data_IF_942075609415
#
_entry.id   IF_942075609415
#
_cell.length_a   1.000
_cell.length_b   1.000
_cell.length_c   1.000
_cell.angle_alpha   90.00
_cell.angle_beta   90.00
_cell.angle_gamma   90.00
#
_symmetry.space_group_name_H-M   'P 1'
#
loop_
_entity.id
_entity.type
_entity.pdbx_description
1 polymer ?
#
# COMPACT_ATOMS: atom_id res chain seq x y z
N UNK A 1 17.66 7.63 24.29
CA UNK A 1 19.29 8.06 23.45
C UNK A 1 19.36 6.65 22.34
N UNK A 2 19.77 6.80 21.57
CA UNK A 2 20.20 5.57 20.90
C UNK A 2 20.43 4.02 21.76
N UNK A 3 21.14 4.06 22.45
CA UNK A 3 21.30 3.01 23.62
C UNK A 3 19.32 2.30 24.30
N UNK A 4 19.09 3.43 24.43
CA UNK A 4 17.28 3.11 24.61
C UNK A 4 16.86 2.31 23.86
N UNK A 5 17.07 3.00 22.57
CA UNK A 5 16.07 2.09 21.41
C UNK A 5 16.53 1.16 20.94
N UNK A 6 18.25 0.88 21.51
CA UNK A 6 18.80 -0.62 21.13
C UNK A 6 18.19 -1.55 21.86
N UNK A 7 17.52 -1.21 23.23
CA UNK A 7 17.76 -2.10 24.08
C UNK A 7 15.86 -2.27 23.78
N UNK A 8 15.30 -1.37 22.98
CA UNK A 8 13.75 -2.00 23.03
C UNK A 8 14.20 -2.95 21.89
N UNK A 9 15.13 -2.41 20.73
CA UNK A 9 14.44 -3.51 19.67
C UNK A 9 15.41 -4.97 20.12
N UNK A 10 16.40 -5.13 20.52
CA UNK A 10 16.89 -6.25 21.75
C UNK A 10 15.66 -7.10 22.32
N UNK A 11 15.01 -6.40 22.98
CA UNK A 11 13.72 -7.10 24.12
C UNK A 11 12.71 -7.59 23.02
N UNK A 12 12.63 -6.39 21.88
CA UNK A 12 11.46 -7.44 21.20
C UNK A 12 11.75 -8.98 20.28
N UNK A 13 11.02 -9.72 20.62
CA UNK A 13 11.13 -11.04 20.73
C UNK A 13 10.97 -11.78 19.57
N UNK A 14 10.16 -10.71 18.72
CA UNK A 14 9.74 -11.09 17.08
C UNK A 14 10.81 -11.02 16.47
N UNK A 15 11.84 -10.10 16.92
CA UNK A 15 13.20 -9.72 16.07
C UNK A 15 14.42 -11.01 15.84
N UNK A 16 14.36 -11.29 17.30
CA UNK A 16 15.27 -12.58 17.65
C UNK A 16 16.62 -12.09 16.98
N UNK A 17 16.92 -10.75 17.95
CA UNK A 17 18.01 -10.19 18.04
C UNK A 17 19.06 -10.50 19.27
N UNK A 18 19.63 -11.79 19.07
CA UNK A 18 20.74 -12.66 19.65
C UNK A 18 22.23 -11.59 19.57
N UNK A 19 23.05 -12.29 20.59
CA UNK A 19 24.55 -11.63 20.59
C UNK A 19 25.39 -11.73 19.25
N UNK A 20 24.87 -12.38 17.99
CA UNK A 20 25.35 -12.24 16.95
C UNK A 20 25.01 -11.32 16.10
N UNK A 21 24.03 -10.78 16.16
CA UNK A 21 23.77 -9.37 15.42
C UNK A 21 24.31 -8.12 16.11
N UNK A 22 25.05 -7.37 14.92
CA UNK A 22 25.71 -6.41 15.26
C UNK A 22 24.80 -5.22 14.81
N UNK A 23 25.11 -4.03 15.89
CA UNK A 23 24.10 -2.64 14.96
C UNK A 23 25.11 -1.79 14.07
N UNK A 24 24.28 -2.10 12.95
CA UNK A 24 25.15 -1.39 11.87
C UNK A 24 25.11 -0.02 11.76
N UNK A 25 24.37 0.58 11.72
CA UNK A 25 24.39 2.03 11.56
C UNK A 25 22.90 2.13 12.39
N UNK A 26 22.63 3.59 13.06
CA UNK A 26 21.52 3.86 13.58
C UNK A 26 21.56 5.54 13.55
N UNK A 27 19.96 5.99 12.86
CA UNK A 27 19.62 7.84 12.87
C UNK A 27 18.42 8.29 13.47
N UNK A 28 18.56 9.31 13.43
CA UNK A 28 17.68 10.01 13.81
C UNK A 28 16.54 10.40 12.90
N UNK A 29 15.53 10.59 11.91
CA UNK A 29 14.81 11.17 11.20
C UNK A 29 13.47 11.74 11.69
N UNK A 30 12.83 12.69 11.09
CA UNK A 30 11.55 12.91 10.85
C UNK A 30 10.93 12.26 10.49
N UNK A 31 9.68 11.51 10.69
CA UNK A 31 8.73 10.93 10.08
C UNK A 31 8.03 11.51 8.75
N UNK A 32 6.83 10.77 7.83
CA UNK A 32 7.17 10.68 7.11
C UNK A 32 4.98 10.48 6.86
N UNK A 33 4.54 11.24 5.93
CA UNK A 33 4.33 12.35 5.91
C UNK A 33 4.42 13.76 6.63
N UNK A 34 4.13 13.52 8.22
CA UNK A 34 3.48 14.61 8.81
C UNK A 34 5.22 15.30 9.20
N UNK A 35 5.99 14.75 9.51
CA UNK A 35 7.58 15.58 9.74
C UNK A 35 7.00 15.94 11.40
N UNK A 36 6.36 15.31 12.00
CA UNK A 36 5.75 15.69 13.55
C UNK A 36 6.32 15.11 14.77
N UNK A 37 7.18 13.70 14.44
CA UNK A 37 7.66 12.77 15.41
C UNK A 37 9.43 12.75 15.01
N UNK A 38 9.73 12.28 15.59
CA UNK A 38 11.11 12.04 15.30
C UNK A 38 11.10 10.23 15.81
N UNK A 39 12.27 9.55 14.81
CA UNK A 39 11.89 7.79 14.86
C UNK A 39 13.47 7.72 14.57
N UNK A 40 13.97 6.78 15.85
CA UNK A 40 15.48 6.14 15.63
C UNK A 40 15.01 4.67 14.66
N UNK A 41 15.95 5.24 13.44
CA UNK A 41 15.77 4.12 12.48
C UNK A 41 17.52 2.99 13.13
N UNK A 42 17.57 1.91 13.31
CA UNK A 42 18.57 1.30 13.16
C UNK A 42 18.03 -0.02 12.37
N UNK A 43 19.76 -0.40 11.90
CA UNK A 43 20.00 -1.72 11.21
C UNK A 43 20.71 -2.75 11.73
N UNK A 44 20.28 -3.73 12.16
CA UNK A 44 20.79 -4.80 12.36
C UNK A 44 21.38 -6.18 11.84
N UNK A 45 22.46 -6.56 11.68
CA UNK A 45 23.25 -7.42 10.67
C UNK A 45 23.94 -8.97 11.28
N UNK A 46 23.34 -9.90 10.99
CA UNK A 46 24.38 -11.00 11.18
C UNK A 46 24.98 -11.38 9.82
N UNK A 47 26.18 -11.72 9.91
CA UNK A 47 26.36 -12.05 8.39
C UNK A 47 26.62 -13.58 8.54
N UNK A 48 26.16 -14.19 6.96
CA UNK A 48 26.39 -15.63 7.32
C UNK A 48 27.24 -16.27 6.95
N UNK A 49 27.68 -17.47 6.66
CA UNK A 49 28.73 -18.06 6.35
C UNK A 49 29.20 -18.14 4.95
N UNK A 50 30.13 -18.78 4.65
CA UNK A 50 30.92 -18.71 3.51
C UNK A 50 29.70 -18.84 2.19
N UNK A 51 29.17 -19.50 2.29
CA UNK A 51 27.63 -19.83 1.62
C UNK A 51 26.50 -18.61 1.44
N UNK A 52 26.73 -17.88 2.57
CA UNK A 52 25.66 -16.87 2.70
C UNK A 52 24.51 -17.29 3.68
N UNK A 53 24.69 -18.39 3.96
CA UNK A 53 23.74 -19.46 5.15
C UNK A 53 24.15 -18.19 6.51
N UNK A 54 22.28 -18.43 6.52
CA UNK A 54 22.42 -17.49 8.06
C UNK A 54 22.41 -15.92 8.36
N UNK A 55 22.55 -15.43 6.79
CA UNK A 55 22.82 -13.71 6.84
C UNK A 55 21.34 -13.69 7.18
N UNK A 56 21.30 -12.55 7.91
CA UNK A 56 19.72 -11.96 8.22
C UNK A 56 20.14 -10.46 8.37
N UNK A 57 19.18 -9.51 8.05
CA UNK A 57 18.88 -8.17 8.12
C UNK A 57 18.00 -7.58 9.26
N UNK A 58 18.49 -7.09 9.68
CA UNK A 58 17.15 -6.42 10.46
C UNK A 58 16.87 -4.09 10.57
N UNK A 59 16.01 -4.21 9.87
CA UNK A 59 15.64 -3.06 10.15
C UNK A 59 14.42 -2.66 11.08
N UNK A 60 14.61 -2.17 12.18
CA UNK A 60 13.98 -1.32 12.79
C UNK A 60 13.15 -0.07 13.25
N UNK A 61 12.23 0.89 13.25
CA UNK A 61 12.26 1.96 13.34
C UNK A 61 11.26 1.99 14.81
N UNK A 62 11.35 3.14 15.66
CA UNK A 62 11.17 3.15 17.08
C UNK A 62 10.93 4.56 16.84
N UNK A 63 9.71 4.93 17.58
CA UNK A 63 9.24 6.42 18.15
C UNK A 63 10.19 7.14 19.10
N UNK A 64 11.35 8.18 19.16
CA UNK A 64 12.30 8.39 19.72
C UNK A 64 11.62 9.22 21.30
N UNK A 65 10.24 9.20 21.09
CA UNK A 65 9.71 10.10 22.34
C UNK A 65 9.19 9.17 22.88
N UNK A 66 8.29 8.19 22.62
CA UNK A 66 7.47 7.00 22.85
C UNK A 66 7.85 6.13 23.52
N UNK A 67 9.15 5.19 22.38
CA UNK A 67 9.58 4.09 22.43
C UNK A 67 8.24 3.19 21.47
N UNK A 68 7.75 3.40 21.06
CA UNK A 68 6.84 3.14 19.80
C UNK A 68 7.64 2.18 19.20
N UNK A 69 7.04 0.82 18.78
CA UNK A 69 8.01 0.42 17.27
C UNK A 69 6.96 0.54 16.25
N UNK A 70 7.63 1.48 15.46
CA UNK A 70 6.90 2.10 14.03
C UNK A 70 6.61 1.00 12.88
N UNK A 71 7.96 0.54 12.62
CA UNK A 71 8.12 -0.82 11.95
C UNK A 71 9.51 -1.67 12.09
N UNK A 72 9.33 -2.45 11.24
CA UNK A 72 10.75 -3.71 11.09
C UNK A 72 10.34 -4.50 9.63
N UNK A 73 11.56 -4.90 9.42
CA UNK A 73 11.40 -5.71 8.68
C UNK A 73 12.65 -6.52 8.58
N UNK A 74 12.27 -7.95 8.40
CA UNK A 74 13.40 -9.02 8.81
C UNK A 74 13.46 -9.56 7.14
N UNK A 75 14.95 -9.52 6.60
CA UNK A 75 15.82 -9.93 5.86
C UNK A 75 16.35 -11.22 5.76
N UNK A 76 16.09 -12.46 5.74
CA UNK A 76 16.74 -13.44 5.77
C UNK A 76 17.10 -14.41 4.25
N UNK A 77 18.14 -15.07 4.24
CA UNK A 77 17.97 -16.00 3.31
C UNK A 77 17.61 -17.73 3.67
N UNK A 78 16.30 -17.51 3.37
CA UNK A 78 15.37 -18.87 3.34
C UNK A 78 15.69 -19.46 2.39
N UNK A 79 15.83 -20.95 2.81
CA UNK A 79 15.98 -22.08 1.75
C UNK A 79 14.33 -22.96 1.58
N UNK A 80 13.49 -22.51 2.40
CA UNK A 80 12.18 -23.06 2.85
C UNK A 80 11.49 -22.22 1.44
N UNK A 81 11.02 -23.32 0.61
CA UNK A 81 10.34 -22.74 -1.01
C UNK A 81 8.67 -23.37 -0.45
N UNK A 82 8.13 -23.75 0.82
CA UNK A 82 6.72 -24.36 0.64
C UNK A 82 5.88 -23.99 1.81
N UNK A 83 5.14 -23.18 1.74
CA UNK A 83 4.24 -22.54 2.82
C UNK A 83 3.75 -24.06 3.09
N UNK A 84 3.56 -23.76 5.12
CA UNK A 84 3.01 -24.77 6.07
C UNK A 84 2.17 -24.49 6.47
N UNK A 85 1.60 -23.02 6.71
CA UNK A 85 0.49 -22.46 7.10
C UNK A 85 -0.18 -21.77 6.58
N UNK A 86 -1.64 -21.77 6.44
CA UNK A 86 -2.48 -21.43 5.74
C UNK A 86 -2.83 -20.41 6.03
N UNK A 87 -3.87 -19.49 5.54
CA UNK A 87 -3.87 -17.76 5.72
C UNK A 87 -4.81 -17.56 7.33
N UNK A 88 -5.84 -18.20 7.40
CA UNK A 88 -6.43 -18.73 8.75
C UNK A 88 -5.35 -18.79 9.98
N UNK A 89 -4.44 -19.94 10.07
CA UNK A 89 -3.61 -19.90 10.84
C UNK A 89 -2.50 -18.35 11.35
N UNK A 90 -2.21 -18.10 9.54
CA UNK A 90 -1.04 -17.24 9.71
C UNK A 90 -1.84 -16.01 10.59
N UNK A 91 -2.99 -15.44 10.10
CA UNK A 91 -3.95 -14.73 10.78
C UNK A 91 -3.96 -14.37 11.89
N UNK A 92 -4.22 -15.51 13.26
CA UNK A 92 -4.76 -15.98 14.25
C UNK A 92 -3.19 -15.61 15.55
N UNK A 93 -1.84 -15.73 14.11
CA UNK A 93 -0.50 -15.46 14.80
C UNK A 93 -0.27 -13.81 14.82
N UNK A 94 -0.84 -13.27 13.63
CA UNK A 94 -0.92 -11.96 13.37
C UNK A 94 -1.70 -11.28 14.53
N UNK A 95 -2.62 -11.72 14.77
CA UNK A 95 -3.73 -11.29 15.74
C UNK A 95 -3.36 -11.10 17.19
N UNK A 96 -2.96 -12.64 17.19
CA UNK A 96 -2.09 -12.21 18.69
C UNK A 96 -1.16 -11.37 18.90
N UNK A 97 -0.07 -11.46 17.78
CA UNK A 97 1.22 -10.54 18.34
C UNK A 97 0.34 -9.01 17.80
N UNK A 98 -0.28 -8.66 17.24
CA UNK A 98 -0.94 -7.01 17.09
C UNK A 98 -2.04 -6.88 18.38
N UNK A 99 -1.87 -7.59 19.26
CA UNK A 99 -2.68 -7.20 20.63
C UNK A 99 -1.73 -7.17 21.67
N UNK A 100 -0.41 -8.06 21.86
CA UNK A 100 0.77 -7.55 22.31
C UNK A 100 1.71 -6.02 22.11
N UNK A 101 1.14 -5.79 20.60
CA UNK A 101 2.64 -4.73 20.68
C UNK A 101 2.02 -3.35 20.47
N UNK A 102 0.53 -3.36 20.29
CA UNK A 102 0.02 -2.37 19.82
C UNK A 102 -1.79 -2.43 20.37
N UNK A 103 -1.98 -3.40 20.97
CA UNK A 103 -3.31 -3.11 21.58
C UNK A 103 -4.59 -2.33 21.17
N UNK A 104 -4.18 -1.26 21.88
CA UNK A 104 -4.98 0.07 22.02
C UNK A 104 -5.85 0.44 20.36
N UNK A 105 -4.36 0.63 19.41
CA UNK A 105 -4.12 1.15 17.82
C UNK A 105 -5.36 -0.15 16.99
N UNK A 106 -4.64 -1.28 17.40
CA UNK A 106 -5.86 -2.52 16.86
C UNK A 106 -6.85 -2.32 17.33
N UNK A 107 -7.07 -2.42 18.42
CA UNK A 107 -9.10 -2.38 18.61
C UNK A 107 -9.94 -1.19 17.48
N UNK A 108 -8.71 0.37 17.27
CA UNK A 108 -9.54 1.02 15.87
C UNK A 108 -8.88 0.56 15.09
N UNK A 109 -9.34 -0.47 14.33
CA UNK A 109 -8.63 -1.04 12.99
C UNK A 109 -9.60 -2.20 12.92
N UNK A 110 -10.28 -1.87 11.31
CA UNK A 110 -11.07 -3.45 10.98
C UNK A 110 -9.66 -3.83 10.03
N UNK A 111 -9.70 -5.27 9.54
CA UNK A 111 -9.19 -5.72 8.55
C UNK A 111 -9.55 -5.87 7.14
N UNK A 112 -8.78 -5.50 6.47
CA UNK A 112 -8.74 -5.43 5.13
C UNK A 112 -9.11 -6.73 4.68
N UNK A 113 -10.46 -7.38 4.18
CA UNK A 113 -10.57 -8.87 3.36
C UNK A 113 -10.52 -8.56 2.21
N UNK A 114 -10.86 -7.72 1.24
CA UNK A 114 -10.72 -7.33 -0.16
C UNK A 114 -8.76 -7.89 -0.50
N UNK A 115 -7.68 -7.43 0.47
CA UNK A 115 -6.61 -8.05 0.07
C UNK A 115 -6.79 -9.21 0.06
N UNK A 116 -7.31 -10.19 0.46
CA UNK A 116 -7.29 -11.61 0.74
C UNK A 116 -7.67 -11.88 -0.71
N UNK A 117 -9.06 -11.77 -1.36
CA UNK A 117 -9.19 -12.25 -2.35
C UNK A 117 -8.53 -12.09 -3.64
N UNK A 118 -7.65 -10.93 -4.05
CA UNK A 118 -6.87 -10.89 -4.81
C UNK A 118 -5.57 -11.87 -5.34
N UNK A 119 -5.02 -12.62 -3.86
CA UNK A 119 -3.82 -13.27 -3.46
C UNK A 119 -4.45 -14.51 -4.06
N UNK A 120 -5.80 -15.26 -3.91
CA UNK A 120 -6.15 -16.29 -3.75
C UNK A 120 -6.58 -16.38 -5.35
N UNK A 121 -5.91 -15.75 -6.31
CA UNK A 121 -6.70 -15.72 -7.84
C UNK A 121 -5.17 -16.46 -8.72
N UNK A 122 -4.29 -16.98 -7.83
CA UNK A 122 -3.35 -17.75 -8.47
C UNK A 122 -3.59 -19.01 -8.37
N UNK A 123 -4.18 -19.51 -9.41
CA UNK A 123 -3.97 -21.68 -9.64
C UNK A 123 -3.21 -22.18 -9.15
N UNK A 124 -3.18 -22.85 -8.18
CA UNK A 124 -2.10 -23.77 -7.65
C UNK A 124 -1.26 -24.03 -6.57
N UNK A 125 -0.42 -22.88 -6.29
CA UNK A 125 0.30 -22.87 -4.76
C UNK A 125 -0.01 -21.65 -3.90
N UNK A 126 -0.07 -22.67 -2.62
CA UNK A 126 -0.28 -20.97 -1.65
C UNK A 126 1.12 -20.23 -1.46
N UNK A 127 0.98 -18.95 -1.47
CA UNK A 127 2.10 -17.91 -1.38
C UNK A 127 2.73 -18.53 0.11
N UNK A 128 3.90 -17.77 0.01
CA UNK A 128 5.04 -18.13 1.25
C UNK A 128 4.81 -16.45 2.20
N UNK A 129 4.76 -15.76 1.50
CA UNK A 129 4.54 -14.16 2.14
C UNK A 129 3.26 -13.70 1.68
N UNK A 130 2.06 -14.36 3.26
CA UNK A 130 1.06 -13.38 3.49
C UNK A 130 1.19 -12.07 4.38
N UNK A 131 0.95 -10.83 3.26
CA UNK A 131 0.32 -9.71 3.95
C UNK A 131 -1.40 -9.31 4.28
N UNK A 132 -1.59 -8.87 5.97
CA UNK A 132 -2.34 -8.79 6.59
C UNK A 132 -3.06 -7.40 6.93
N UNK A 133 -3.35 -6.61 5.83
CA UNK A 133 -3.97 -5.30 6.07
C UNK A 133 -4.96 -4.93 7.57
N UNK A 134 -4.71 -3.99 8.49
CA UNK A 134 -5.74 -3.23 9.09
C UNK A 134 -5.87 -1.94 9.40
N UNK A 135 -6.83 -1.51 8.21
CA UNK A 135 -7.38 0.29 8.10
C UNK A 135 -8.11 0.31 9.96
N UNK A 136 -7.54 1.86 9.66
CA UNK A 136 -7.61 2.41 11.10
C UNK A 136 -9.45 3.02 10.88
N UNK A 137 -9.94 2.78 11.17
CA UNK A 137 -11.63 3.23 11.98
C UNK A 137 -11.58 4.53 12.67
N UNK A 138 -12.22 5.44 12.10
CA UNK A 138 -12.36 6.46 12.88
C UNK A 138 -14.41 6.64 12.79
N UNK A 139 -14.53 7.00 13.93
CA UNK A 139 -16.06 7.36 13.70
C UNK A 139 -16.82 6.83 13.19
N UNK A 140 -16.49 5.04 12.58
CA UNK A 140 -17.16 4.38 11.75
C UNK A 140 -16.79 4.56 10.21
N UNK A 141 -15.88 5.03 10.30
CA UNK A 141 -15.60 5.61 8.66
C UNK A 141 -13.98 5.14 8.54
N UNK A 142 -13.77 4.49 7.85
CA UNK A 142 -12.15 3.84 7.27
C UNK A 142 -11.45 4.59 6.71
N UNK A 143 -10.41 5.22 7.59
CA UNK A 143 -9.17 5.79 7.09
C UNK A 143 -8.13 5.17 6.89
N UNK A 144 -7.97 5.08 5.40
CA UNK A 144 -6.91 4.47 4.74
C UNK A 144 -5.50 4.44 4.49
N UNK A 145 -5.08 6.01 4.96
CA UNK A 145 -3.73 6.17 5.26
C UNK A 145 -3.38 5.93 6.23
N UNK A 146 -4.40 5.52 7.22
CA UNK A 146 -3.57 5.01 8.64
C UNK A 146 -4.08 3.30 8.72
N UNK A 147 -3.05 2.63 9.68
CA UNK A 147 -3.82 1.05 9.68
C UNK A 147 -2.13 0.59 10.14
N UNK A 148 -2.15 -1.10 10.17
CA UNK A 148 -1.33 -1.61 10.85
C UNK A 148 -0.99 -2.69 9.09
N UNK A 149 0.42 -2.71 9.42
CA UNK A 149 -0.04 -4.07 8.13
C UNK A 149 1.35 -5.01 8.80
N UNK A 150 1.24 -5.98 8.61
CA UNK A 150 1.90 -7.25 8.97
C UNK A 150 2.10 -7.99 7.85
N UNK A 151 3.77 -8.67 7.80
CA UNK A 151 4.33 -9.62 6.51
C UNK A 151 4.42 -10.94 7.39
N UNK A 152 3.78 -12.06 6.99
CA UNK A 152 3.94 -13.54 7.87
C UNK A 152 4.23 -14.24 6.53
N UNK A 153 6.00 -14.92 6.85
CA UNK A 153 6.11 -16.02 6.41
C UNK A 153 5.39 -17.49 6.83
N UNK A 154 4.83 -17.56 5.80
CA UNK A 154 4.22 -19.46 5.63
C UNK A 154 4.76 -20.59 5.81
N UNK A 155 6.09 -20.49 5.19
CA UNK A 155 7.20 -21.95 5.35
C UNK A 155 7.67 -21.72 6.71
N UNK A 156 7.77 -20.78 7.20
CA UNK A 156 8.69 -20.60 8.94
C UNK A 156 7.52 -20.45 9.91
N UNK A 157 6.45 -19.87 9.61
CA UNK A 157 5.86 -19.39 10.69
C UNK A 157 5.82 -18.29 11.80
N UNK A 158 6.78 -17.24 10.76
CA UNK A 158 7.02 -16.15 11.14
C UNK A 158 6.62 -14.82 10.60
N UNK A 159 6.40 -13.80 11.75
CA UNK A 159 6.49 -12.82 11.00
C UNK A 159 7.40 -12.07 10.89
N UNK A 160 7.84 -11.67 9.73
CA UNK A 160 8.99 -11.17 9.41
C UNK A 160 8.88 -9.47 8.62
N UNK A 161 7.72 -8.79 8.31
CA UNK A 161 7.69 -7.21 9.19
C UNK A 161 6.25 -6.79 9.39
N UNK A 162 6.69 -5.65 10.13
CA UNK A 162 5.31 -4.77 10.57
C UNK A 162 5.59 -3.28 10.25
N UNK A 163 4.33 -2.85 9.78
CA UNK A 163 4.31 -1.14 9.50
C UNK A 163 3.14 -0.83 10.54
N UNK A 164 3.12 0.46 11.37
CA UNK A 164 2.06 1.20 11.55
C UNK A 164 2.13 2.28 11.22
N UNK A 165 1.28 2.92 10.05
CA UNK A 165 1.07 4.66 10.24
C UNK A 165 -0.05 4.68 11.04
N UNK A 166 0.04 5.74 11.41
CA UNK A 166 -0.75 6.26 12.72
C UNK A 166 -0.68 7.81 12.66
N UNK A 167 -1.12 8.86 11.85
CA UNK A 167 -1.81 10.24 12.46
C UNK A 167 -2.47 10.94 12.95
N UNK A 168 -1.56 11.59 14.19
CA UNK A 168 -2.36 12.64 15.14
C UNK A 168 -3.14 13.70 14.46
N UNK A 169 -4.07 13.66 13.99
CA UNK A 169 -4.67 14.49 13.40
C UNK A 169 -6.34 14.47 13.49
N UNK A 170 -6.91 16.01 13.38
CA UNK A 170 -8.60 16.01 13.98
C UNK A 170 -9.43 15.68 12.69
N UNK A 171 -10.37 14.91 13.30
CA UNK A 171 -11.31 13.95 12.24
C UNK A 171 -12.78 15.27 11.97
N UNK A 172 -12.69 15.35 11.06
CA UNK A 172 -14.91 16.18 11.09
C UNK A 172 -15.55 15.46 12.37
N UNK A 173 -16.75 15.35 12.35
CA UNK A 173 -18.07 14.72 12.24
C UNK A 173 -18.55 14.25 10.86
N UNK A 174 -18.59 12.88 11.47
CA UNK A 174 -20.10 12.59 9.88
C UNK A 174 -20.97 12.79 10.10
N UNK A 175 -21.80 13.18 10.91
CA UNK A 175 -23.01 13.99 11.27
C UNK A 175 -23.62 14.72 10.16
N UNK A 176 -23.06 15.47 9.81
CA UNK A 176 -22.94 16.71 8.88
C UNK A 176 -23.03 16.30 6.85
N UNK A 177 -22.53 14.22 7.13
CA UNK A 177 -22.72 14.26 6.14
C UNK A 177 -23.38 14.33 4.82
N UNK A 178 -23.68 14.81 3.87
CA UNK A 178 -24.29 14.92 2.92
C UNK A 178 -24.89 13.02 2.49
N UNK A 179 -26.38 12.97 2.28
CA UNK A 179 -26.73 11.98 2.27
C UNK A 179 -26.13 11.22 0.28
N UNK A 180 -25.82 9.79 0.68
CA UNK A 180 -25.29 8.95 -0.72
C UNK A 180 -26.27 9.45 -1.91
N UNK A 181 -27.45 8.94 -1.19
CA UNK A 181 -28.18 9.49 -2.25
C UNK A 181 -27.86 10.84 -3.34
N UNK A 182 -27.99 11.81 -3.02
CA UNK A 182 -27.69 13.28 -2.97
C UNK A 182 -25.81 13.39 -3.65
N UNK A 183 -25.35 12.28 -3.46
CA UNK A 183 -23.99 12.06 -4.16
C UNK A 183 -24.06 11.26 -5.66
N UNK A 184 -25.00 10.45 -5.32
CA UNK A 184 -25.37 9.63 -6.63
C UNK A 184 -25.78 10.45 -7.80
N UNK A 185 -26.78 11.25 -7.51
CA UNK A 185 -27.37 12.37 -8.10
C UNK A 185 -26.03 13.24 -9.06
N UNK A 186 -25.47 13.98 -7.86
CA UNK A 186 -24.10 14.46 -8.36
C UNK A 186 -23.06 14.02 -9.33
N UNK A 187 -22.94 12.47 -9.05
CA UNK A 187 -21.79 11.60 -9.61
C UNK A 187 -22.67 11.05 -11.13
N UNK A 188 -23.46 11.11 -11.36
CA UNK A 188 -24.40 10.73 -12.57
C UNK A 188 -24.28 11.82 -13.32
N UNK A 189 -24.40 13.09 -12.83
CA UNK A 189 -24.79 14.56 -13.44
C UNK A 189 -23.47 15.00 -13.91
N UNK A 190 -22.64 14.57 -13.12
CA UNK A 190 -20.86 15.47 -13.35
C UNK A 190 -19.91 14.63 -14.12
N UNK A 191 -20.14 13.54 -14.05
CA UNK A 191 -19.15 12.26 -14.03
C UNK A 191 -19.79 11.16 -14.84
N UNK A 192 -20.76 10.61 -14.61
CA UNK A 192 -21.36 10.04 -15.03
C UNK A 192 -20.79 8.22 -15.33
N UNK A 193 -21.13 7.56 -16.98
CA UNK A 193 -20.30 6.48 -17.51
C UNK A 193 -20.98 6.79 -18.72
N UNK A 194 -19.45 6.28 -19.35
CA UNK A 194 -19.38 6.35 -20.45
C UNK A 194 -18.98 4.72 -21.53
N UNK A 195 -19.29 4.59 -22.73
CA UNK A 195 -19.04 3.74 -23.62
C UNK A 195 -17.24 3.06 -23.93
N UNK A 196 -16.37 2.44 -23.53
CA UNK A 196 -15.68 2.30 -23.70
C UNK A 196 -15.49 0.70 -24.51
N UNK A 197 -14.04 0.64 -25.23
CA UNK A 197 -13.18 -0.81 -25.73
C UNK A 197 -12.23 -0.80 -24.42
N UNK A 198 -12.61 -2.45 -24.05
CA UNK A 198 -11.09 -2.30 -23.10
C UNK A 198 -10.91 -3.95 -23.80
N UNK A 199 -9.44 -4.08 -24.18
CA UNK A 199 -8.72 -5.35 -24.29
C UNK A 199 -9.03 -5.92 -23.05
N UNK A 200 -9.49 -7.56 -23.01
CA UNK A 200 -9.35 -8.49 -22.10
C UNK A 200 -7.51 -8.79 -21.41
N UNK A 201 -7.44 -8.32 -20.33
CA UNK A 201 -5.97 -7.93 -19.73
C UNK A 201 -5.35 -9.93 -19.79
N UNK A 202 -6.06 -10.84 -19.48
CA UNK A 202 -6.08 -12.18 -19.48
C UNK A 202 -5.67 -12.64 -21.09
N UNK A 203 -5.73 -12.03 -21.87
CA UNK A 203 -5.32 -12.70 -23.26
C UNK A 203 -4.46 -11.34 -24.01
N UNK A 204 -3.72 -10.55 -23.38
CA UNK A 204 -2.38 -10.27 -23.70
C UNK A 204 -1.11 -10.92 -23.96
N UNK A 205 -0.91 -11.77 -24.78
CA UNK A 205 0.24 -12.26 -25.08
C UNK A 205 1.30 -11.32 -25.22
N UNK A 206 2.26 -11.09 -24.50
CA UNK A 206 3.43 -10.46 -25.13
C UNK A 206 4.31 -11.60 -25.57
N UNK A 207 4.62 -10.84 -26.96
CA UNK A 207 5.15 -11.79 -27.84
C UNK A 207 6.99 -11.37 -27.52
N UNK A 208 7.42 -11.77 -26.53
CA UNK A 208 9.32 -11.82 -26.22
C UNK A 208 9.55 -12.15 -27.92
N UNK A 209 9.76 -11.09 -28.19
CA UNK A 209 10.97 -11.07 -29.49
C UNK A 209 12.47 -12.33 -29.31
N UNK A 210 11.99 -13.77 -29.09
CA UNK A 210 12.73 -14.62 -28.92
C UNK A 210 13.42 -14.76 -30.82
N UNK A 211 14.56 -14.67 -30.58
CA UNK A 211 15.51 -14.61 -31.91
C UNK A 211 15.10 -16.30 -32.64
N UNK A 212 15.22 -15.92 -33.76
CA UNK A 212 14.77 -16.87 -34.66
C UNK A 212 14.90 -18.45 -34.16
N UNK A 213 13.58 -18.97 -34.48
CA UNK A 213 13.61 -20.35 -34.29
C UNK A 213 12.55 -21.40 -33.34
N UNK A 214 11.59 -20.67 -32.94
CA UNK A 214 10.65 -21.60 -32.16
C UNK A 214 8.99 -21.45 -33.24
N UNK A 215 8.73 -22.52 -33.30
CA UNK A 215 7.54 -22.85 -33.91
C UNK A 215 6.05 -21.81 -33.29
N UNK A 216 5.40 -21.22 -34.22
CA UNK A 216 4.54 -20.33 -34.38
C UNK A 216 3.54 -21.57 -34.05
N UNK A 217 2.67 -21.07 -32.85
CA UNK A 217 1.70 -21.59 -31.97
C UNK A 217 1.50 -20.79 -31.03
N UNK A 218 -0.06 -19.95 -31.55
CA UNK A 218 -1.31 -19.52 -30.93
C UNK A 218 -1.56 -18.38 -31.94
N UNK A 219 -2.42 -18.00 -32.47
CA UNK A 219 -3.38 -17.02 -32.92
C UNK A 219 -3.90 -16.77 -31.66
N UNK A 220 -3.64 -16.20 -30.91
CA UNK A 220 -4.64 -15.79 -29.74
C UNK A 220 -5.64 -14.24 -30.19
N UNK A 221 -6.68 -14.53 -30.39
CA UNK A 221 -7.16 -13.52 -31.07
C UNK A 221 -7.48 -12.33 -30.04
N UNK A 222 -6.82 -11.14 -29.83
CA UNK A 222 -7.07 -10.26 -28.81
C UNK A 222 -8.97 -9.72 -29.01
N UNK A 223 -9.49 -9.67 -28.23
CA UNK A 223 -11.25 -9.99 -28.17
C UNK A 223 -11.28 -8.67 -27.56
N UNK A 224 -11.80 -7.01 -28.01
CA UNK A 224 -12.20 -5.93 -27.53
C UNK A 224 -13.39 -6.25 -26.60
N UNK A 225 -14.12 -6.13 -25.47
CA UNK A 225 -15.01 -6.39 -25.00
C UNK A 225 -15.45 -4.01 -24.51
N UNK A 226 -16.82 -4.35 -25.30
CA UNK A 226 -17.53 -2.90 -24.97
C UNK A 226 -17.96 -2.81 -23.39
N UNK A 227 -17.92 -2.10 -22.82
CA UNK A 227 -18.10 -2.10 -21.28
C UNK A 227 -18.93 -0.19 -21.25
N UNK A 228 -19.44 0.00 -20.10
CA UNK A 228 -19.65 1.29 -19.42
C UNK A 228 -18.52 1.60 -18.30
N UNK A 229 -17.74 2.38 -18.39
CA UNK A 229 -16.74 2.59 -17.32
C UNK A 229 -16.69 4.07 -17.01
N UNK A 230 -16.51 4.50 -15.78
CA UNK A 230 -17.06 6.01 -15.37
C UNK A 230 -15.77 6.94 -15.83
N UNK A 231 -16.32 8.17 -16.19
CA UNK A 231 -15.48 8.77 -16.99
C UNK A 231 -14.23 9.33 -16.41
N UNK A 232 -13.54 9.18 -16.71
CA UNK A 232 -11.86 9.32 -15.98
C UNK A 232 -11.43 11.27 -16.16
N UNK A 233 -12.36 11.77 -16.57
CA UNK A 233 -11.73 13.13 -16.88
C UNK A 233 -11.81 14.06 -16.13
N UNK A 234 -12.84 13.81 -15.23
CA UNK A 234 -13.14 14.45 -14.08
C UNK A 234 -12.45 13.20 -12.68
N UNK A 235 -12.34 13.92 -11.32
CA UNK A 235 -11.89 12.74 -10.23
C UNK A 235 -13.29 12.81 -9.73
N UNK A 236 -13.44 11.30 -9.10
CA UNK A 236 -14.64 10.58 -8.45
C UNK A 236 -14.46 11.35 -6.97
N UNK A 237 -14.26 11.76 -6.20
CA UNK A 237 -14.00 11.88 -5.26
C UNK A 237 -14.97 13.58 -4.82
N UNK A 238 -15.80 13.30 -3.68
CA UNK A 238 -16.74 13.82 -3.35
C UNK A 238 -16.49 14.66 -1.90
N UNK A 239 -16.73 16.05 -1.52
CA UNK A 239 -16.74 16.24 -0.15
C UNK A 239 -18.03 16.03 0.50
N UNK A 240 -17.76 15.48 1.80
CA UNK A 240 -18.62 14.99 2.27
C UNK A 240 -19.76 15.92 3.19
N UNK A 241 -19.01 16.84 3.37
CA UNK A 241 -20.48 17.84 4.31
C UNK A 241 -20.98 19.03 2.40
N UNK A 242 -20.40 18.93 1.64
CA UNK A 242 -20.86 20.04 0.77
C UNK A 242 -21.36 19.33 -0.77
N UNK A 243 -20.97 17.98 -0.52
CA UNK A 243 -21.22 17.27 -2.64
C UNK A 243 -20.24 18.23 -3.49
N UNK A 244 -19.23 18.27 -3.69
CA UNK A 244 -18.09 19.38 -4.17
C UNK A 244 -17.06 18.02 -4.60
N UNK A 245 -17.05 18.50 -6.24
CA UNK A 245 -16.10 17.48 -6.63
C UNK A 245 -14.81 17.96 -6.28
N UNK A 246 -13.68 17.27 -5.60
CA UNK A 246 -12.32 17.27 -4.97
C UNK A 246 -11.55 17.08 -5.94
N UNK A 247 -10.38 17.59 -6.09
CA UNK A 247 -9.04 17.29 -6.70
C UNK A 247 -8.44 16.63 -5.72
N UNK A 248 -6.95 16.10 -6.60
CA UNK A 248 -6.05 15.38 -5.99
C UNK A 248 -5.21 15.63 -4.47
N UNK A 249 -5.63 17.27 -4.32
CA UNK A 249 -5.27 17.62 -3.18
C UNK A 249 -6.25 18.01 -2.00
N UNK A 250 -7.65 17.48 -2.78
CA UNK A 250 -8.89 17.75 -1.81
C UNK A 250 -9.28 19.42 -1.93
N UNK A 251 -8.95 19.96 -2.90
CA UNK A 251 -9.50 20.97 -3.33
C UNK A 251 -10.40 21.29 -4.42
N UNK A 252 -11.84 21.84 -3.77
CA UNK A 252 -12.74 21.95 -5.02
C UNK A 252 -12.10 21.97 -6.55
N UNK A 253 -12.54 20.77 -7.02
CA UNK A 253 -12.10 20.78 -8.75
C UNK A 253 -12.73 21.91 -9.33
N UNK A 254 -11.63 22.47 -10.08
CA UNK A 254 -11.84 23.34 -11.49
C UNK A 254 -11.34 22.53 -12.44
N UNK A 255 -12.68 22.64 -13.55
CA UNK A 255 -12.19 22.51 -15.35
C UNK A 255 -10.88 23.38 -15.32
N UNK A 256 -9.79 22.64 -15.89
CA UNK A 256 -8.91 23.26 -16.88
C UNK A 256 -9.61 24.09 -17.86
N UNK A 257 -9.87 25.07 -18.09
CA UNK A 257 -10.13 25.82 -19.32
C UNK A 257 -9.53 25.92 -20.18
N UNK A 258 -9.56 25.25 -21.71
CA UNK A 258 -8.60 25.43 -22.28
C UNK A 258 -7.52 26.20 -22.43
N UNK A 259 -6.31 26.14 -23.10
CA UNK A 259 -5.49 27.15 -22.61
C UNK A 259 -5.61 28.59 -23.83
N UNK A 260 -5.88 29.15 -23.63
CA UNK A 260 -6.47 30.08 -25.12
C UNK A 260 -4.79 30.81 -25.00
N UNK A 261 -4.44 30.44 -26.24
CA UNK A 261 -3.10 31.23 -26.60
C UNK A 261 -3.31 32.51 -27.17
N UNK A 262 -3.18 33.04 -26.89
CA UNK A 262 -3.45 34.51 -26.86
C UNK A 262 -2.15 35.77 -27.62
N UNK A 263 -1.12 35.22 -27.83
CA UNK A 263 0.03 35.04 -28.89
C UNK A 263 -0.27 34.83 -30.00
N UNK A 264 -0.87 33.93 -30.57
CA UNK A 264 -1.00 33.06 -31.87
C UNK A 264 -1.18 33.69 -33.08
N UNK A 265 -1.61 35.17 -32.87
CA UNK A 265 -2.39 35.52 -34.07
C UNK A 265 -1.48 35.54 -35.48
N UNK A 266 0.05 36.08 -34.96
CA UNK A 266 0.56 35.76 -36.29
C UNK A 266 1.83 34.79 -36.36
N UNK A 267 1.76 33.34 -35.38
CA UNK A 267 1.98 32.65 -35.49
C UNK A 267 1.81 31.55 -36.52
N UNK A 268 3.21 30.94 -37.51
CA UNK A 268 2.83 30.23 -38.35
C UNK A 268 2.38 28.61 -37.97
N UNK A 269 2.44 28.07 -37.40
CA UNK A 269 1.93 27.53 -36.61
C UNK A 269 0.34 27.28 -35.85
N UNK A 270 -0.15 28.43 -36.15
CA UNK A 270 -1.21 28.86 -35.40
C UNK A 270 -2.44 27.55 -35.63
N UNK A 271 -2.69 27.58 -36.70
CA UNK A 271 -3.69 26.28 -37.76
C UNK A 271 -3.74 25.04 -36.44
N UNK A 272 -2.35 24.57 -36.16
CA UNK A 272 -2.14 23.23 -35.42
C UNK A 272 -2.38 23.13 -34.11
N UNK A 273 -2.16 25.23 -32.84
CA UNK A 273 -2.37 24.78 -31.95
C UNK A 273 -3.22 25.16 -31.82
N UNK A 274 -4.37 25.28 -32.54
CA UNK A 274 -5.80 26.13 -32.24
C UNK A 274 -6.64 24.53 -32.40
N UNK A 275 -6.23 23.12 -32.89
CA UNK A 275 -6.34 21.72 -33.23
C UNK A 275 -5.99 21.08 -31.75
N UNK A 276 -5.11 21.88 -30.76
CA UNK A 276 -4.34 20.90 -29.49
C UNK A 276 -5.56 21.37 -28.65
#
# INVERSE_FOLDING_TARGET
TQKDVEKIARELKVLELDDTFNLEWANLSKDWPTRTNYNWNLYFLREGDENGEGHCGVDVSINAKTGEIVNFNISKTNKEDVAKFDREAAKKTVEEFLKEIQPEKFKETEYDKLADEEITSTEGEQPIYLGFNYTRLVNGVLFPNNGIRVGFNAATGKIESYSLEWYDVKFPSVEKAVELEKIYEIFFKEIGLELQYIIDGNNVVYVERSVAGADEKADKKTEAKLVYAVNTQKPARFDADTGAILDSDGKPYKENKALEYTDISDHYAKKQIELL
#
